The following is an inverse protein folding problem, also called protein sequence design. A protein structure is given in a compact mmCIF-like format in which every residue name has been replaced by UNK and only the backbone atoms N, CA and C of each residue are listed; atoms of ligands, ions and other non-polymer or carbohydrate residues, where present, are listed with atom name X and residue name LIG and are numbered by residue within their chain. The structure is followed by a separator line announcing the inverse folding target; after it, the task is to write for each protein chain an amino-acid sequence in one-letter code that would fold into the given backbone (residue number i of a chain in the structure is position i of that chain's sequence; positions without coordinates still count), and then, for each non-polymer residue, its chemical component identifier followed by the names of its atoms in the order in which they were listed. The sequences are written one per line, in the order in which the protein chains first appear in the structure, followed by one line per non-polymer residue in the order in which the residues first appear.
data_IF_613363551156
#
_entry.id   IF_613363551156
#
_cell.length_a   1.000
_cell.length_b   1.000
_cell.length_c   1.000
_cell.angle_alpha   90.00
_cell.angle_beta   90.00
_cell.angle_gamma   90.00
#
_symmetry.space_group_name_H-M   'P 1'
#
loop_
_entity.id
_entity.type
_entity.pdbx_description
1 polymer ?
#
# COMPACT_ATOMS: atom_id res chain seq x y z
N UNK A 1 -14.20 -51.22 -11.78
CA UNK A 1 -14.08 -50.33 -11.19
C UNK A 1 -14.02 -48.86 -11.58
N UNK A 2 -14.10 -48.77 -13.18
CA UNK A 2 -14.53 -47.47 -13.69
C UNK A 2 -15.89 -47.18 -14.10
N UNK A 3 -17.20 -48.13 -14.04
CA UNK A 3 -18.28 -47.44 -13.62
C UNK A 3 -18.75 -47.09 -12.25
N UNK A 4 -18.00 -47.23 -11.12
CA UNK A 4 -19.03 -46.68 -10.04
C UNK A 4 -18.02 -45.25 -9.84
N UNK A 5 -17.22 -44.53 -10.96
CA UNK A 5 -16.41 -43.39 -10.53
C UNK A 5 -17.65 -42.74 -11.71
N UNK A 6 -18.13 -43.21 -12.65
CA UNK A 6 -18.54 -42.32 -13.76
C UNK A 6 -20.49 -42.09 -13.14
N UNK A 7 -20.76 -42.72 -12.17
CA UNK A 7 -21.95 -42.43 -11.27
C UNK A 7 -21.79 -41.66 -9.73
N UNK A 8 -20.17 -41.24 -9.66
CA UNK A 8 -20.26 -40.32 -8.70
C UNK A 8 -19.52 -38.88 -9.67
N UNK A 9 -19.61 -39.30 -10.63
CA UNK A 9 -19.66 -37.95 -11.30
C UNK A 9 -21.09 -37.35 -12.04
N UNK A 10 -22.02 -38.38 -12.02
CA UNK A 10 -23.37 -37.52 -12.32
C UNK A 10 -24.08 -36.91 -11.04
N UNK A 11 -23.03 -37.03 -10.00
CA UNK A 11 -23.88 -36.69 -9.19
C UNK A 11 -23.32 -35.01 -8.70
N UNK A 12 -22.56 -34.87 -9.19
CA UNK A 12 -21.85 -33.35 -9.53
C UNK A 12 -22.42 -32.88 -10.85
N UNK A 13 -22.94 -32.76 -11.32
CA UNK A 13 -24.03 -32.23 -12.07
C UNK A 13 -24.76 -31.36 -11.36
N UNK A 14 -24.25 -29.83 -10.99
CA UNK A 14 -25.03 -28.91 -10.68
C UNK A 14 -25.67 -28.27 -11.72
N UNK A 15 -26.89 -28.42 -11.47
CA UNK A 15 -28.20 -28.41 -12.14
C UNK A 15 -28.01 -26.33 -13.12
N UNK A 16 -28.12 -26.70 -14.38
CA UNK A 16 -27.76 -25.37 -14.89
C UNK A 16 -29.26 -24.42 -14.17
N UNK A 17 -30.35 -25.22 -13.56
CA UNK A 17 -31.32 -24.12 -12.77
C UNK A 17 -30.58 -23.68 -11.27
N UNK A 18 -29.94 -24.30 -10.63
CA UNK A 18 -29.20 -24.19 -9.61
C UNK A 18 -28.31 -22.80 -9.57
N UNK A 19 -27.25 -23.09 -10.75
CA UNK A 19 -26.22 -21.87 -11.31
C UNK A 19 -27.18 -20.40 -11.47
N UNK A 20 -28.05 -20.89 -12.24
CA UNK A 20 -29.17 -19.57 -13.00
C UNK A 20 -29.98 -19.49 -11.28
N UNK A 21 -30.03 -19.73 -10.49
CA UNK A 21 -30.82 -19.60 -9.29
C UNK A 21 -29.63 -19.06 -7.97
N UNK A 22 -28.36 -19.28 -7.99
CA UNK A 22 -27.57 -18.49 -7.43
C UNK A 22 -27.56 -17.04 -7.00
N UNK A 23 -27.58 -16.62 -8.45
CA UNK A 23 -27.67 -14.90 -8.44
C UNK A 23 -29.12 -14.51 -7.28
N UNK A 24 -30.25 -15.09 -7.73
CA UNK A 24 -31.25 -14.75 -6.87
C UNK A 24 -31.27 -15.07 -5.53
N UNK A 25 -30.76 -16.39 -4.85
CA UNK A 25 -30.68 -16.36 -3.54
C UNK A 25 -29.33 -15.80 -3.06
N UNK A 26 -28.78 -15.19 -4.00
CA UNK A 26 -27.31 -13.92 -3.45
C UNK A 26 -28.23 -12.34 -3.44
N UNK A 27 -29.17 -12.52 -4.05
CA UNK A 27 -30.14 -10.93 -3.95
C UNK A 27 -31.28 -11.09 -2.52
N UNK A 28 -31.56 -12.43 -2.54
CA UNK A 28 -32.73 -12.32 -1.26
C UNK A 28 -31.74 -12.79 -0.26
N UNK A 29 -30.54 -13.28 -0.17
CA UNK A 29 -29.33 -13.10 1.28
C UNK A 29 -28.90 -12.58 1.18
N UNK A 30 -28.36 -11.24 0.25
CA UNK A 30 -27.66 -9.94 0.61
C UNK A 30 -28.70 -9.09 1.29
N UNK A 31 -28.20 -8.43 2.61
CA UNK A 31 -29.13 -7.08 2.93
C UNK A 31 -29.06 -6.02 1.52
N UNK A 32 -30.40 -5.46 1.45
CA UNK A 32 -30.31 -4.41 0.26
C UNK A 32 -29.93 -3.49 1.19
N UNK A 33 -28.29 -3.02 0.18
CA UNK A 33 -27.19 -2.03 0.45
C UNK A 33 -28.17 -0.53 0.45
N UNK A 34 -28.07 -0.16 1.49
CA UNK A 34 -28.20 1.65 0.83
C UNK A 34 -27.55 1.99 -0.17
N UNK A 35 -28.12 3.55 -0.10
CA UNK A 35 -27.65 3.67 -2.27
C UNK A 35 -27.00 4.57 -1.55
N UNK A 36 -25.98 5.17 -2.63
CA UNK A 36 -24.65 6.06 -2.67
C UNK A 36 -25.21 7.41 -2.36
N UNK A 37 -24.60 8.59 -1.79
CA UNK A 37 -25.44 9.64 -1.73
C UNK A 37 -24.35 10.76 -2.51
N UNK A 38 -25.12 11.57 -2.97
CA UNK A 38 -24.34 13.31 -3.27
C UNK A 38 -23.38 13.52 -2.31
N UNK A 39 -22.58 14.21 -2.97
CA UNK A 39 -21.99 15.16 -1.79
C UNK A 39 -22.41 16.16 -0.61
N UNK A 40 -23.77 16.78 -0.77
CA UNK A 40 -24.16 17.42 -0.06
C UNK A 40 -24.63 16.49 1.02
N UNK A 41 -24.72 15.43 1.09
CA UNK A 41 -25.27 14.71 2.49
C UNK A 41 -24.16 13.87 2.92
N UNK A 42 -22.71 13.90 2.73
CA UNK A 42 -22.14 13.77 3.51
C UNK A 42 -21.07 15.12 4.30
N UNK A 43 -20.48 14.70 5.43
CA UNK A 43 -19.98 15.91 5.67
C UNK A 43 -19.01 16.19 5.11
N UNK A 44 -18.01 17.55 5.18
CA UNK A 44 -17.05 18.45 4.18
C UNK A 44 -15.77 17.50 3.93
N UNK A 45 -15.74 16.55 5.62
CA UNK A 45 -14.69 16.39 5.42
C UNK A 45 -14.15 15.14 4.83
N UNK A 46 -15.23 14.09 4.26
CA UNK A 46 -15.67 13.11 3.45
C UNK A 46 -15.50 13.72 1.81
N UNK A 47 -15.71 15.02 1.81
CA UNK A 47 -15.92 15.51 0.40
C UNK A 47 -14.80 15.71 -0.41
N UNK A 48 -14.38 14.84 -1.82
CA UNK A 48 -13.37 14.73 -2.26
C UNK A 48 -13.02 16.02 -3.54
N UNK A 49 -12.30 16.72 -3.64
CA UNK A 49 -12.54 17.84 -5.16
C UNK A 49 -12.91 16.93 -6.57
N UNK A 50 -13.88 17.75 -7.08
CA UNK A 50 -14.46 17.48 -8.11
C UNK A 50 -15.34 16.15 -8.09
N UNK A 51 -15.51 15.24 -6.99
CA UNK A 51 -16.30 14.26 -6.81
C UNK A 51 -17.71 14.61 -6.39
N UNK A 52 -18.78 14.56 -7.41
CA UNK A 52 -19.69 14.78 -6.99
C UNK A 52 -21.14 13.91 -6.39
N UNK A 53 -20.51 12.31 -6.63
CA UNK A 53 -21.65 11.58 -6.16
C UNK A 53 -20.97 10.32 -5.93
N UNK A 54 -21.82 9.46 -5.30
CA UNK A 54 -20.73 7.69 -4.91
C UNK A 54 -20.19 7.85 -4.21
N UNK A 55 -20.09 8.59 -2.78
CA UNK A 55 -20.11 8.73 -1.27
C UNK A 55 -21.06 7.62 -0.52
N UNK A 56 -20.62 6.88 0.40
CA UNK A 56 -21.40 5.84 1.15
C UNK A 56 -21.82 6.71 2.26
N UNK A 57 -23.57 6.89 2.76
CA UNK A 57 -23.98 7.43 3.73
C UNK A 57 -23.28 6.86 5.48
N UNK A 58 -22.99 7.47 6.37
CA UNK A 58 -22.56 7.33 7.49
C UNK A 58 -23.43 6.69 8.41
N UNK A 59 -22.69 6.70 9.37
CA UNK A 59 -23.54 5.91 11.13
C UNK A 59 -23.79 4.63 10.74
N UNK A 60 -23.67 3.65 9.52
CA UNK A 60 -24.34 2.30 9.27
C UNK A 60 -23.17 1.40 9.83
N UNK A 61 -23.82 0.45 10.86
CA UNK A 61 -23.61 -0.69 11.12
C UNK A 61 -21.92 -0.75 10.38
N UNK A 62 -20.93 -1.81 10.83
CA UNK A 62 -19.67 -2.01 9.86
C UNK A 62 -19.82 -3.12 9.11
N UNK A 63 -20.90 -4.38 9.31
CA UNK A 63 -21.18 -5.27 8.17
C UNK A 63 -21.71 -4.02 6.78
N UNK A 64 -22.27 -3.31 6.76
CA UNK A 64 -22.30 -2.31 5.50
C UNK A 64 -21.36 -2.23 4.69
N UNK A 65 -20.26 -1.22 5.64
CA UNK A 65 -18.96 -1.17 5.22
C UNK A 65 -18.10 -2.27 4.87
N UNK A 66 -18.16 -3.32 5.24
CA UNK A 66 -17.47 -4.73 4.50
C UNK A 66 -18.03 -4.98 3.45
N UNK A 67 -19.36 -5.04 3.28
CA UNK A 67 -20.04 -5.67 2.33
C UNK A 67 -19.84 -4.40 0.61
N UNK A 68 -20.23 -3.02 1.70
CA UNK A 68 -19.71 -2.09 0.47
C UNK A 68 -18.74 -2.40 -0.56
N UNK A 69 -17.47 -3.60 -0.35
CA UNK A 69 -16.46 -4.26 -0.89
C UNK A 69 -17.17 -4.48 -2.77
N UNK A 70 -18.29 -4.95 -2.35
CA UNK A 70 -18.92 -5.34 -3.91
C UNK A 70 -19.80 -4.05 -3.90
N UNK A 71 -20.04 -2.97 -3.31
CA UNK A 71 -21.09 -1.88 -3.85
C UNK A 71 -20.04 -0.94 -4.80
N UNK A 72 -20.81 -0.66 -6.30
CA UNK A 72 -20.41 0.71 -6.16
C UNK A 72 -20.26 1.94 -6.26
N UNK A 73 -19.39 2.83 -5.62
CA UNK A 73 -19.12 3.86 -5.02
C UNK A 73 -17.87 4.19 -4.85
N UNK A 74 -17.09 5.86 -4.97
CA UNK A 74 -16.39 6.67 -5.14
C UNK A 74 -14.64 5.99 -4.72
N UNK A 75 -15.06 5.59 -3.60
CA UNK A 75 -14.35 4.40 -3.25
C UNK A 75 -13.23 3.01 -3.52
N UNK A 76 -14.36 2.34 -4.38
CA UNK A 76 -14.77 1.06 -4.77
C UNK A 76 -13.12 0.71 -5.42
N UNK A 77 -12.77 1.40 -6.53
CA UNK A 77 -11.79 1.15 -7.45
C UNK A 77 -10.02 1.21 -6.43
N UNK A 78 -10.22 2.19 -4.91
CA UNK A 78 -8.96 2.28 -4.43
C UNK A 78 -8.98 0.79 -3.68
N UNK A 79 -10.16 0.80 -3.03
CA UNK A 79 -10.23 -0.50 -1.92
C UNK A 79 -9.33 -1.95 -2.67
N UNK A 80 -10.07 -1.65 -4.22
CA UNK A 80 -9.50 -3.06 -5.34
C UNK A 80 -8.26 -2.95 -5.62
N UNK A 81 -7.65 -2.19 -6.06
CA UNK A 81 -6.17 -1.70 -6.72
C UNK A 81 -5.33 -2.63 -5.26
N UNK A 82 -5.70 -2.42 -4.28
CA UNK A 82 -5.19 -2.64 -3.14
C UNK A 82 -5.05 -3.74 -2.93
N UNK A 83 -6.51 -4.34 -2.88
CA UNK A 83 -6.59 -5.96 -2.75
C UNK A 83 -6.14 -6.76 -3.16
N UNK A 84 -6.03 -6.40 -4.57
CA UNK A 84 -5.39 -7.56 -5.58
C UNK A 84 -3.94 -7.13 -5.77
N UNK A 85 -3.31 -6.10 -5.24
CA UNK A 85 -1.82 -5.83 -5.60
C UNK A 85 -1.56 -7.24 -3.98
N UNK A 86 -2.38 -7.30 -3.08
CA UNK A 86 -2.00 -7.57 -1.90
C UNK A 86 -1.88 -9.39 -1.80
N UNK A 87 -3.20 -9.55 -2.90
CA UNK A 87 -2.98 -11.00 -3.59
C UNK A 87 -2.21 -11.15 -4.72
N UNK A 88 -1.39 -10.56 -5.45
CA UNK A 88 -0.10 -10.32 -6.43
C UNK A 88 0.88 -10.94 -5.29
N UNK A 89 1.25 -9.57 -4.62
CA UNK A 89 2.72 -9.92 -3.79
C UNK A 89 2.41 -11.38 -3.05
N UNK A 90 1.17 -11.55 -2.76
CA UNK A 90 1.44 -12.79 -1.51
C UNK A 90 1.33 -14.02 -2.46
N UNK A 91 0.67 -14.46 -3.62
CA UNK A 91 0.95 -15.59 -4.51
C UNK A 91 2.35 -15.48 -5.29
N UNK A 92 2.43 -14.39 -5.79
CA UNK A 92 3.92 -14.15 -6.38
C UNK A 92 5.42 -14.78 -5.45
N UNK A 93 5.30 -14.21 -3.94
CA UNK A 93 5.89 -14.74 -3.02
C UNK A 93 6.01 -16.16 -2.76
N UNK A 94 5.04 -16.41 -2.59
CA UNK A 94 4.87 -17.93 -2.44
C UNK A 94 5.18 -18.71 -3.47
N UNK A 95 5.08 -18.62 -4.78
CA UNK A 95 5.67 -19.46 -5.83
C UNK A 95 6.93 -19.20 -5.64
N UNK A 96 7.78 -18.31 -5.35
CA UNK A 96 9.12 -17.70 -5.28
C UNK A 96 9.08 -18.59 -4.13
N UNK A 97 8.89 -18.80 -2.96
CA UNK A 97 9.21 -19.24 -1.78
C UNK A 97 9.18 -20.60 -1.97
N UNK A 98 8.22 -21.32 -2.36
CA UNK A 98 8.12 -22.77 -3.29
C UNK A 98 9.30 -23.17 -4.14
N UNK A 99 9.41 -22.59 -5.12
CA UNK A 99 10.22 -23.07 -6.39
C UNK A 99 11.79 -22.69 -5.86
N UNK A 100 12.26 -21.60 -4.85
CA UNK A 100 13.59 -21.88 -4.29
C UNK A 100 13.29 -22.38 -3.58
N UNK A 101 13.15 -22.69 -2.32
CA UNK A 101 12.94 -23.61 -1.04
C UNK A 101 13.13 -22.89 -0.27
N UNK A 102 12.72 -21.22 -0.05
CA UNK A 102 13.29 -20.21 0.24
C UNK A 102 13.70 -20.91 1.95
N UNK A 103 14.84 -20.65 2.64
CA UNK A 103 15.45 -20.84 3.93
C UNK A 103 14.85 -19.64 4.97
N UNK A 104 13.67 -20.36 5.61
CA UNK A 104 12.85 -19.57 6.33
C UNK A 104 13.88 -19.05 7.60
N UNK A 105 14.42 -20.01 7.96
CA UNK A 105 15.39 -19.69 9.45
C UNK A 105 17.07 -18.59 8.96
N UNK A 106 17.07 -18.47 7.61
CA UNK A 106 18.29 -17.78 7.47
C UNK A 106 18.39 -16.27 8.00
N UNK A 107 19.08 -15.77 8.58
CA UNK A 107 19.77 -14.43 8.76
C UNK A 107 19.06 -13.71 7.17
N UNK A 108 19.73 -14.47 6.07
CA UNK A 108 19.71 -13.51 4.72
C UNK A 108 18.16 -13.42 4.66
N UNK A 109 17.16 -14.07 4.78
CA UNK A 109 16.15 -14.22 4.51
C UNK A 109 15.09 -13.28 4.98
N UNK A 110 15.59 -12.67 5.95
CA UNK A 110 14.61 -11.96 7.26
C UNK A 110 14.38 -10.54 6.55
N UNK A 111 15.13 -9.68 6.16
CA UNK A 111 14.96 -8.25 5.55
C UNK A 111 14.13 -8.76 3.83
N UNK A 112 14.13 -9.73 3.12
CA UNK A 112 13.30 -9.94 2.67
C UNK A 112 11.61 -10.29 3.10
N UNK A 113 11.97 -11.13 4.02
CA UNK A 113 10.29 -11.62 5.16
C UNK A 113 9.96 -9.93 5.34
N UNK A 114 10.55 -8.99 5.80
CA UNK A 114 10.24 -7.53 6.39
C UNK A 114 9.34 -6.93 5.41
N UNK A 115 10.24 -7.21 3.72
CA UNK A 115 10.08 -6.46 2.67
C UNK A 115 8.58 -6.73 2.30
N UNK A 116 8.12 -8.42 2.26
CA UNK A 116 6.52 -8.97 2.04
C UNK A 116 5.63 -8.51 3.26
N UNK A 117 6.52 -8.71 4.36
CA UNK A 117 5.09 -8.06 5.40
C UNK A 117 4.92 -7.12 5.49
N UNK A 118 6.10 -5.57 5.07
CA UNK A 118 6.00 -4.23 4.93
C UNK A 118 4.86 -4.17 3.41
N UNK A 119 5.18 -4.66 2.69
CA UNK A 119 4.40 -4.70 1.60
C UNK A 119 2.98 -5.08 1.86
N UNK A 120 2.72 -6.12 2.13
CA UNK A 120 1.16 -6.17 2.49
C UNK A 120 0.58 -5.70 3.76
N UNK A 121 1.46 -5.24 4.70
CA UNK A 121 1.00 -4.41 5.32
C UNK A 121 0.21 -2.75 5.25
N UNK A 122 1.10 -2.34 4.19
CA UNK A 122 0.44 -1.05 3.80
C UNK A 122 -0.73 -1.36 2.74
N UNK A 123 -0.84 -2.51 1.93
CA UNK A 123 -1.95 -2.73 1.10
C UNK A 123 -3.16 -2.66 1.94
N UNK A 124 -2.72 -3.53 2.65
CA UNK A 124 -4.04 -3.92 3.84
C UNK A 124 -4.75 -2.64 4.51
N UNK A 125 -3.68 -1.67 4.89
CA UNK A 125 -3.92 -0.73 5.79
C UNK A 125 -4.92 0.32 5.19
N UNK A 126 -4.25 0.51 3.84
CA UNK A 126 -4.53 1.56 2.77
C UNK A 126 -6.04 0.91 2.34
N UNK A 127 -6.50 -0.45 2.03
CA UNK A 127 -7.48 -1.11 1.46
C UNK A 127 -8.92 -0.83 3.03
N UNK A 128 -8.45 -0.92 3.96
CA UNK A 128 -9.07 -0.96 5.11
C UNK A 128 -9.48 0.51 5.65
N UNK A 129 -8.74 1.67 4.97
CA UNK A 129 -8.33 2.89 5.10
C UNK A 129 -9.75 3.72 4.02
N UNK A 130 -9.79 3.44 2.58
CA UNK A 130 -10.61 3.35 1.93
C UNK A 130 -11.99 2.73 1.95
N UNK A 131 -12.24 1.26 2.61
CA UNK A 131 -13.04 0.55 2.71
C UNK A 131 -14.04 1.30 3.89
N UNK A 132 -13.67 1.83 5.41
CA UNK A 132 -13.71 1.62 6.54
C UNK A 132 -13.70 3.29 6.94
N UNK A 133 -13.21 4.18 5.90
CA UNK A 133 -13.20 5.40 6.40
C UNK A 133 -14.47 6.33 6.75
N UNK A 134 -15.36 5.77 5.54
CA UNK A 134 -17.04 6.68 5.76
C UNK A 134 -17.78 6.62 7.03
N UNK A 135 -17.36 5.51 7.73
CA UNK A 135 -18.36 5.21 9.08
C UNK A 135 -18.62 6.01 9.87
N UNK A 136 -17.76 6.75 10.10
CA UNK A 136 -17.72 8.31 10.90
C UNK A 136 -16.19 9.34 10.72
N UNK A 137 -17.00 10.72 11.50
CA UNK A 137 -15.19 11.41 11.59
C UNK A 137 -14.19 10.72 12.11
N UNK A 138 -14.32 9.85 13.34
CA UNK A 138 -13.43 9.31 14.53
C UNK A 138 -12.61 8.18 13.18
N UNK A 139 -13.64 7.32 13.04
CA UNK A 139 -13.41 6.21 12.03
C UNK A 139 -12.29 6.67 10.59
N UNK A 140 -12.80 7.68 10.43
CA UNK A 140 -11.63 8.17 9.13
C UNK A 140 -10.37 8.95 9.74
N UNK A 141 -10.49 9.71 10.48
CA UNK A 141 -9.24 9.84 11.21
C UNK A 141 -8.15 8.43 11.09
N UNK A 142 -9.09 7.58 11.90
CA UNK A 142 -8.14 6.84 12.77
C UNK A 142 -8.06 6.00 11.31
N UNK A 143 -8.56 5.44 10.34
CA UNK A 143 -8.34 4.44 9.43
C UNK A 143 -6.86 4.87 8.24
N UNK A 144 -7.09 6.47 8.23
CA UNK A 144 -6.20 7.18 7.59
C UNK A 144 -4.81 7.38 8.42
N UNK A 145 -4.43 7.43 9.86
CA UNK A 145 -3.84 7.35 10.45
C UNK A 145 -3.01 5.71 10.16
N UNK A 146 -3.68 4.92 10.22
CA UNK A 146 -3.14 3.26 10.30
C UNK A 146 -2.50 3.47 9.01
N UNK A 147 -3.08 3.57 7.69
CA UNK A 147 -3.03 3.90 6.41
C UNK A 147 -1.47 4.66 5.91
N UNK A 148 -1.37 5.46 6.78
CA UNK A 148 0.05 6.42 6.78
C UNK A 148 1.21 5.82 7.84
N UNK A 149 0.98 4.87 8.86
CA UNK A 149 1.91 3.81 9.40
C UNK A 149 2.19 2.68 8.34
N UNK A 150 1.04 2.35 8.18
CA UNK A 150 1.20 1.61 6.53
C UNK A 150 2.33 1.51 5.57
N UNK A 151 2.45 2.99 5.26
CA UNK A 151 2.92 3.65 4.10
C UNK A 151 4.56 3.91 4.84
N UNK A 152 4.61 4.39 6.26
CA UNK A 152 6.24 4.23 6.54
C UNK A 152 6.92 3.09 7.18
N UNK A 153 5.94 1.88 7.24
CA UNK A 153 6.43 0.55 7.11
C UNK A 153 7.18 0.00 5.93
N UNK A 154 6.26 0.48 5.21
CA UNK A 154 6.73 -0.04 3.99
C UNK A 154 7.83 0.62 3.21
N UNK A 155 7.67 1.68 3.02
CA UNK A 155 9.22 2.77 2.75
C UNK A 155 10.15 2.48 3.61
N UNK A 156 10.18 1.95 4.50
CA UNK A 156 11.41 0.98 5.52
C UNK A 156 11.53 -0.23 5.02
N UNK A 157 10.57 -1.05 5.06
CA UNK A 157 10.88 -2.29 4.43
C UNK A 157 11.65 -2.28 3.18
N UNK A 158 10.94 -1.50 2.12
CA UNK A 158 11.87 -1.20 0.91
C UNK A 158 13.24 -0.74 0.74
N UNK A 159 13.62 0.20 1.68
CA UNK A 159 15.33 0.16 2.20
C UNK A 159 15.59 -0.83 3.14
N UNK A 160 14.89 -1.57 3.49
CA UNK A 160 15.84 -2.34 3.82
C UNK A 160 16.19 -3.11 3.15
N UNK A 161 15.52 -4.08 1.75
CA UNK A 161 15.70 -4.94 0.82
C UNK A 161 16.69 -4.27 0.06
N UNK A 162 16.29 -2.89 -0.54
CA UNK A 162 17.37 -1.86 -1.15
C UNK A 162 18.59 -2.31 -0.54
N UNK A 163 19.15 -1.75 0.34
CA UNK A 163 19.97 -1.55 1.07
C UNK A 163 21.16 -3.17 1.09
N UNK A 164 20.71 -3.89 1.52
CA UNK A 164 20.74 -5.46 2.02
C UNK A 164 21.29 -6.58 0.33
N UNK A 165 19.81 -6.22 -0.55
CA UNK A 165 20.12 -7.03 -1.73
C UNK A 165 20.30 -5.76 -3.31
N UNK A 166 19.94 -4.90 -2.90
CA UNK A 166 20.53 -4.42 -4.55
C UNK A 166 21.34 -3.22 -4.56
N UNK A 167 22.07 -2.63 -3.12
CA UNK A 167 23.68 -1.80 -2.97
C UNK A 167 24.32 -2.30 -4.12
N UNK A 168 24.94 -1.68 -4.76
CA UNK A 168 26.54 -2.15 -5.42
C UNK A 168 27.67 -1.69 -4.37
N UNK A 169 28.76 -1.46 -4.81
CA UNK A 169 29.82 -1.84 -3.60
C UNK A 169 30.14 -0.69 -3.79
N UNK A 170 30.44 0.74 -4.75
CA UNK A 170 30.57 1.53 -4.84
C UNK A 170 29.48 2.96 -3.77
N UNK A 171 27.96 2.62 -4.09
CA UNK A 171 27.13 3.37 -3.18
C UNK A 171 27.64 2.81 -2.13
N UNK A 172 27.56 1.41 -1.54
CA UNK A 172 27.56 0.66 0.14
C UNK A 172 28.56 1.50 0.69
N UNK A 173 30.03 1.71 0.29
CA UNK A 173 30.93 2.59 0.68
C UNK A 173 30.86 3.31 1.31
N UNK A 174 30.37 4.55 0.69
CA UNK A 174 30.24 5.60 0.79
C UNK A 174 28.58 6.36 2.03
N UNK A 175 27.54 4.97 1.79
CA UNK A 175 26.64 5.43 2.36
C UNK A 175 25.83 4.46 3.37
N UNK A 176 26.51 3.36 3.63
CA UNK A 176 26.22 2.18 3.98
C UNK A 176 26.12 2.68 5.70
N UNK A 177 26.64 3.33 6.56
CA UNK A 177 26.80 3.72 7.52
C UNK A 177 25.44 5.08 8.46
N UNK A 178 25.00 5.24 7.50
CA UNK A 178 23.71 6.40 7.44
C UNK A 178 22.34 5.94 7.12
N UNK A 179 22.60 5.20 6.05
CA UNK A 179 21.33 4.75 4.89
C UNK A 179 20.38 4.24 5.72
N UNK A 180 20.65 3.43 6.64
CA UNK A 180 19.35 2.68 7.12
C UNK A 180 18.60 3.94 8.49
N UNK A 181 19.50 4.19 9.31
CA UNK A 181 18.77 5.40 9.94
C UNK A 181 18.08 6.53 9.79
N UNK A 182 19.15 6.98 8.59
CA UNK A 182 18.23 8.10 8.01
C UNK A 182 17.10 8.16 7.02
N UNK A 183 16.55 6.55 6.57
CA UNK A 183 15.67 6.23 5.35
C UNK A 183 14.73 5.58 6.80
N UNK A 184 15.08 5.29 8.40
CA UNK A 184 14.19 5.21 9.36
C UNK A 184 13.42 6.39 10.11
N UNK A 185 14.34 7.52 10.16
CA UNK A 185 13.96 8.80 10.52
C UNK A 185 13.21 9.48 9.23
N UNK A 186 13.33 9.32 7.90
CA UNK A 186 12.65 9.59 6.84
C UNK A 186 10.92 8.97 6.92
N UNK A 187 11.20 7.90 7.27
CA UNK A 187 9.70 6.91 6.90
C UNK A 187 9.03 7.58 8.46
N UNK A 188 9.41 7.78 9.29
CA UNK A 188 9.16 7.96 10.92
C UNK A 188 7.79 9.38 10.41
N UNK A 189 8.79 10.34 9.59
CA UNK A 189 8.74 11.77 9.45
C UNK A 189 7.82 11.69 8.52
N UNK A 190 7.73 11.10 7.19
CA UNK A 190 6.45 10.90 6.50
C UNK A 190 5.32 10.42 6.97
N UNK A 191 5.15 9.31 7.51
CA UNK A 191 3.87 9.34 8.90
C UNK A 191 3.32 10.65 9.28
N UNK A 192 4.48 10.79 10.23
CA UNK A 192 4.33 11.84 11.37
C UNK A 192 3.71 13.42 10.52
N UNK A 193 4.23 13.76 9.24
CA UNK A 193 3.93 15.02 8.13
C UNK A 193 2.25 14.52 8.00
N UNK A 194 2.02 13.12 7.33
CA UNK A 194 0.71 12.95 6.96
C UNK A 194 -0.01 12.67 7.78
N UNK A 195 0.02 12.38 9.26
CA UNK A 195 -1.17 12.53 10.35
C UNK A 195 -0.97 13.65 10.68
N UNK A 196 -0.21 14.50 11.18
CA UNK A 196 -0.19 15.76 11.45
C UNK A 196 -0.77 17.14 10.37
N UNK A 197 -0.47 16.73 9.00
CA UNK A 197 -1.48 17.55 7.88
C UNK A 197 -3.06 17.36 7.95
N UNK A 198 -3.13 16.05 8.70
CA UNK A 198 -4.84 15.72 8.33
C UNK A 198 -5.17 15.68 9.94
N UNK A 199 -4.56 15.53 10.76
CA UNK A 199 -4.98 16.67 12.39
C UNK A 199 -5.04 18.11 12.53
N UNK A 200 -4.06 18.77 11.72
CA UNK A 200 -4.25 20.22 12.01
C UNK A 200 -5.10 21.02 10.57
N UNK A 201 -5.09 20.65 9.55
CA UNK A 201 -5.70 21.56 8.49
C UNK A 201 -6.75 20.80 8.12
N UNK A 202 -7.98 21.82 7.62
CA UNK A 202 -9.44 21.26 7.49
C UNK A 202 -9.47 22.04 5.74
N UNK A 203 -10.85 21.68 5.22
CA UNK A 203 -10.90 21.71 3.95
C UNK A 203 -11.49 23.08 3.70
N UNK A 204 -11.34 24.22 2.98
CA UNK A 204 -10.32 23.82 1.51
C UNK A 204 -8.63 23.90 2.53
N UNK A 205 -8.61 23.24 1.87
CA UNK A 205 -6.91 22.60 2.25
C UNK A 205 -5.95 23.64 1.63
N UNK A 206 -4.94 24.41 3.24
CA UNK A 206 -3.96 24.91 2.65
C UNK A 206 -2.41 24.27 1.63
N UNK A 207 -2.28 24.82 1.19
CA UNK A 207 -0.84 24.29 0.41
C UNK A 207 0.22 23.64 1.36
N UNK A 208 0.26 24.75 2.58
CA UNK A 208 0.96 23.75 4.10
C UNK A 208 0.54 22.53 4.09
N UNK A 209 -0.65 21.65 3.83
CA UNK A 209 -1.26 20.73 3.97
C UNK A 209 -0.54 19.46 3.23
N UNK A 210 -0.30 20.14 2.18
CA UNK A 210 0.59 18.76 0.67
C UNK A 210 1.87 18.99 1.22
N UNK A 211 2.51 20.25 1.26
CA UNK A 211 3.65 20.33 1.88
C UNK A 211 4.50 19.41 2.76
N UNK A 212 3.33 19.25 4.11
CA UNK A 212 3.90 18.38 4.98
C UNK A 212 3.63 16.78 4.54
N UNK A 213 3.23 16.78 3.85
CA UNK A 213 3.10 15.34 3.09
C UNK A 213 3.81 14.90 2.20
N UNK A 214 4.29 15.53 1.10
CA UNK A 214 4.97 15.69 -0.40
C UNK A 214 6.38 15.64 0.45
N UNK A 215 6.88 16.58 1.10
CA UNK A 215 8.38 17.07 1.20
C UNK A 215 8.73 15.72 2.22
N UNK A 216 8.22 14.85 3.26
CA UNK A 216 8.93 14.24 3.65
C UNK A 216 9.15 12.55 3.04
N UNK A 217 7.80 12.71 2.26
CA UNK A 217 7.77 11.54 1.54
C UNK A 217 8.82 11.26 0.15
N UNK A 218 9.14 12.79 -0.47
CA UNK A 218 9.92 12.72 -1.44
C UNK A 218 11.52 12.50 -1.14
N UNK A 219 11.91 13.31 -0.02
CA UNK A 219 13.07 13.14 0.49
C UNK A 219 13.40 11.62 0.82
N UNK A 220 12.50 10.86 1.79
CA UNK A 220 12.24 9.70 1.45
C UNK A 220 12.50 8.33 0.23
N UNK A 221 11.94 9.37 -0.68
CA UNK A 221 11.85 8.58 -1.58
C UNK A 221 13.15 8.39 -2.06
N UNK A 222 13.83 9.76 -2.68
CA UNK A 222 15.35 10.58 -2.86
C UNK A 222 16.30 9.42 -2.06
N UNK A 223 16.47 9.20 -0.94
CA UNK A 223 17.28 8.73 0.07
C UNK A 223 16.87 6.75 -0.37
N UNK A 224 15.86 6.73 -0.40
CA UNK A 224 15.90 5.00 -0.33
C UNK A 224 16.25 4.31 -1.79
N UNK A 225 15.75 5.01 -3.13
CA UNK A 225 15.70 5.16 -4.31
C UNK A 225 17.55 4.94 -4.41
N UNK A 226 18.09 5.82 -3.80
CA UNK A 226 19.49 6.28 -4.38
C UNK A 226 20.44 4.55 -4.76
N UNK A 227 20.45 3.85 -3.67
CA UNK A 227 21.40 2.49 -3.91
C UNK A 227 20.82 2.02 -5.38
N UNK A 228 19.20 1.56 -5.77
CA UNK A 228 18.96 1.44 -6.84
C UNK A 228 19.38 2.10 -7.69
N UNK A 229 19.25 3.75 -8.03
CA UNK A 229 19.43 4.36 -9.04
C UNK A 229 20.69 4.41 -9.00
N UNK A 230 22.18 4.41 -8.49
CA UNK A 230 23.03 3.84 -8.76
C UNK A 230 23.43 3.26 -9.51
N UNK A 231 22.93 1.91 -8.74
CA UNK A 231 23.32 0.72 -9.84
C UNK A 231 22.34 0.98 -11.30
N UNK A 232 21.03 0.76 -11.53
CA UNK A 232 20.51 0.87 -12.48
C UNK A 232 21.37 2.28 -13.83
N UNK A 233 21.85 3.04 -13.16
CA UNK A 233 22.78 3.95 -14.37
C UNK A 233 23.99 3.11 -14.09
N UNK A 234 24.44 3.19 -13.80
CA UNK A 234 25.78 2.45 -14.01
C UNK A 234 26.23 1.01 -15.03
N UNK A 235 24.48 0.02 -14.72
CA UNK A 235 24.22 -0.76 -15.73
C UNK A 235 24.01 -0.42 -16.97
N UNK A 236 22.97 0.35 -16.75
CA UNK A 236 22.50 1.07 -18.53
C UNK A 236 23.48 1.33 -18.79
N UNK A 237 24.27 2.58 -18.86
CA UNK A 237 25.45 2.84 -19.52
C UNK A 237 26.76 2.17 -19.57
N UNK A 238 26.84 1.26 -19.54
CA UNK A 238 27.53 -0.17 -19.45
C UNK A 238 26.45 -0.81 -20.15
N UNK A 239 25.41 -1.08 -21.14
CA UNK A 239 24.71 -1.86 -21.39
C UNK A 239 24.80 -3.12 -21.24
N UNK A 240 24.34 -3.05 -19.82
CA UNK A 240 24.29 -4.28 -18.51
C UNK A 240 22.92 -5.31 -19.28
N UNK A 241 22.62 -5.88 -19.57
CA UNK A 241 21.19 -7.04 -19.51
C UNK A 241 20.76 -7.89 -18.36
N UNK A 242 20.74 -6.95 -17.08
CA UNK A 242 20.51 -7.28 -15.56
C UNK A 242 18.83 -7.27 -15.89
N UNK A 243 18.03 -8.59 -15.74
CA UNK A 243 16.66 -8.44 -15.59
C UNK A 243 16.19 -7.39 -14.59
N UNK A 244 16.65 -7.70 -13.23
CA UNK A 244 16.74 -6.72 -12.01
C UNK A 244 16.39 -4.88 -12.45
N UNK A 245 17.89 -4.94 -13.23
CA UNK A 245 17.63 -3.45 -13.27
C UNK A 245 17.19 -2.94 -14.09
N UNK A 246 16.50 -3.61 -14.71
CA UNK A 246 14.93 -2.86 -15.52
C UNK A 246 14.03 -3.28 -14.94
N UNK A 247 13.30 -4.01 -14.06
CA UNK A 247 12.15 -3.91 -12.63
C UNK A 247 12.79 -3.04 -12.06
N UNK A 248 13.78 -2.42 -11.55
CA UNK A 248 13.99 -1.65 -10.89
C UNK A 248 14.18 -0.17 -11.50
N UNK A 249 14.07 -0.35 -13.36
CA UNK A 249 13.88 1.36 -13.51
C UNK A 249 12.28 1.22 -13.72
N UNK A 250 11.48 0.33 -13.90
CA UNK A 250 10.00 0.53 -13.90
C UNK A 250 9.53 0.25 -12.65
N UNK A 251 9.89 0.17 -11.66
CA UNK A 251 9.44 0.50 -10.38
C UNK A 251 10.05 2.33 -10.17
N UNK A 252 11.22 2.70 -10.48
CA UNK A 252 11.48 4.09 -10.09
C UNK A 252 10.28 4.83 -10.88
N UNK A 253 10.16 4.36 -12.42
CA UNK A 253 8.96 5.37 -13.12
C UNK A 253 7.88 5.21 -13.08
N UNK A 254 6.89 4.31 -12.29
CA UNK A 254 5.90 3.53 -11.98
C UNK A 254 5.72 4.76 -10.54
N UNK A 255 6.49 4.70 -9.83
CA UNK A 255 6.30 6.05 -8.62
C UNK A 255 6.42 7.27 -9.16
N UNK A 256 7.45 7.69 -9.75
CA UNK A 256 7.21 9.00 -10.21
C UNK A 256 5.75 9.55 -10.72
N UNK A 257 5.30 9.00 -11.62
CA UNK A 257 3.89 8.54 -12.29
C UNK A 257 2.82 8.89 -10.91
N UNK A 258 2.97 7.86 -10.16
CA UNK A 258 2.01 7.86 -8.67
C UNK A 258 2.32 8.98 -8.37
N UNK A 259 3.24 9.29 -7.88
CA UNK A 259 3.39 10.29 -7.62
C UNK A 259 3.22 12.05 -7.69
N UNK A 260 3.31 11.52 -9.05
CA UNK A 260 1.98 12.93 -10.29
C UNK A 260 0.75 12.72 -9.60
N UNK A 261 0.30 11.35 -9.78
CA UNK A 261 -1.53 11.54 -9.90
C UNK A 261 -1.87 11.94 -8.27
N UNK A 262 -0.93 11.52 -7.04
CA UNK A 262 -1.04 11.66 -5.44
C UNK A 262 -1.13 13.47 -5.82
N UNK A 263 0.02 14.26 -6.40
CA UNK A 263 -0.11 15.52 -6.26
C UNK A 263 -1.04 16.20 -7.33
N UNK A 264 -1.93 15.85 -8.41
CA UNK A 264 -2.46 16.80 -9.20
C UNK A 264 -3.65 15.84 -8.99
N UNK A 265 -4.61 16.44 -8.72
CA UNK A 265 -6.24 15.34 -8.83
C UNK A 265 -6.60 15.85 -10.24
N UNK A 266 -5.99 15.12 -11.25
CA UNK A 266 -6.60 15.00 -12.76
C UNK A 266 -6.83 13.58 -12.67
N UNK A 267 -7.22 13.36 -13.92
CA UNK A 267 -8.40 13.48 -14.94
C UNK A 267 -9.63 14.50 -14.55
N UNK A 268 -10.15 14.20 -12.85
CA UNK A 268 -11.05 14.89 -12.54
C UNK A 268 -11.11 16.41 -12.23
N UNK A 269 -9.96 17.07 -12.01
CA UNK A 269 -10.20 18.61 -12.54
C UNK A 269 -10.46 19.30 -13.49
N UNK A 270 -10.21 17.93 -14.57
CA UNK A 270 -10.92 19.03 -16.17
C UNK A 270 -12.02 18.07 -16.59
N UNK A 271 -12.96 16.87 -15.64
CA UNK A 271 -14.05 16.66 -15.59
C UNK A 271 -14.97 16.08 -14.62
N UNK A 272 -15.19 17.50 -13.85
CA UNK A 272 -15.96 17.11 -12.40
C UNK A 272 -17.31 16.66 -12.56
N UNK A 273 -17.41 15.62 -11.37
CA UNK A 273 -18.30 14.35 -11.74
C UNK A 273 -18.37 13.25 -12.70
N UNK A 274 -17.48 13.36 -13.74
CA UNK A 274 -17.31 12.18 -14.79
C UNK A 274 -16.36 11.10 -14.28
N UNK A 275 -15.94 11.34 -13.52
CA UNK A 275 -14.93 10.16 -12.70
C UNK A 275 -15.30 10.25 -11.15
N UNK A 276 -16.53 10.15 -10.92
CA UNK A 276 -17.07 9.77 -9.56
C UNK A 276 -16.66 8.38 -8.41
N UNK A 277 -16.85 7.88 -9.50
CA UNK A 277 -17.02 6.25 -9.35
C UNK A 277 -15.20 5.62 -10.33
N UNK A 278 -14.94 6.02 -11.12
CA UNK A 278 -13.85 5.15 -12.00
C UNK A 278 -12.97 6.68 -12.61
N UNK A 279 -11.88 6.37 -12.67
CA UNK A 279 -10.49 6.92 -13.01
C UNK A 279 -10.17 8.33 -12.81
N UNK A 280 -10.49 8.52 -11.21
CA UNK A 280 -10.11 9.96 -10.70
C UNK A 280 -8.55 9.76 -10.36
N UNK A 281 -7.95 10.68 -9.93
CA UNK A 281 -6.73 10.62 -9.86
C UNK A 281 -5.96 9.75 -8.69
N UNK A 282 -6.68 10.04 -7.53
CA UNK A 282 -6.70 9.25 -6.42
C UNK A 282 -6.27 7.57 -6.61
N UNK A 283 -7.48 7.25 -7.41
CA UNK A 283 -7.41 5.78 -8.08
C UNK A 283 -6.28 5.36 -9.30
N UNK A 284 -5.77 6.16 -10.15
CA UNK A 284 -4.71 6.37 -10.91
C UNK A 284 -3.82 6.59 -9.55
N UNK A 285 -2.97 6.75 -9.09
CA UNK A 285 -2.11 7.09 -8.27
C UNK A 285 -1.90 5.88 -7.65
N UNK A 286 -2.88 5.03 -7.05
CA UNK A 286 -2.78 3.67 -6.35
C UNK A 286 -2.73 2.55 -7.48
N UNK A 287 -3.21 2.65 -8.51
CA UNK A 287 -2.83 1.41 -9.72
C UNK A 287 -1.38 1.62 -9.66
N UNK A 288 -0.75 2.70 -10.19
CA UNK A 288 0.46 2.96 -10.48
C UNK A 288 1.36 2.41 -9.07
N UNK A 289 1.10 2.72 -8.00
CA UNK A 289 1.79 2.47 -6.61
C UNK A 289 1.73 1.04 -6.59
N UNK A 290 0.17 -0.03 -7.33
CA UNK A 290 0.50 -1.17 -7.03
C UNK A 290 1.56 -2.02 -7.90
N UNK A 291 1.52 -1.52 -9.19
CA UNK A 291 2.59 -1.69 -10.47
C UNK A 291 4.07 -1.57 -10.02
N UNK A 292 4.57 -0.58 -9.42
CA UNK A 292 5.55 -0.03 -8.70
C UNK A 292 5.92 -0.87 -7.56
N UNK A 293 5.02 -1.47 -6.71
CA UNK A 293 5.38 -2.51 -6.02
C UNK A 293 5.25 -4.03 -6.29
N UNK A 294 4.85 -4.44 -7.26
CA UNK A 294 4.84 -5.64 -8.02
C UNK A 294 6.37 -5.60 -8.81
N UNK A 295 6.92 -4.38 -9.34
CA UNK A 295 7.87 -4.11 -10.42
C UNK A 295 9.30 -4.60 -9.07
N UNK A 296 9.04 -3.94 -7.99
CA UNK A 296 9.81 -3.87 -6.89
C UNK A 296 10.15 -5.06 -5.86
N UNK A 297 9.30 -5.70 -6.45
CA UNK A 297 9.15 -7.30 -5.83
C UNK A 297 9.94 -8.23 -6.70
N UNK A 298 9.30 -8.36 -7.83
CA UNK A 298 10.19 -9.02 -8.96
C UNK A 298 12.07 -8.90 -9.04
N UNK A 299 12.29 -7.45 -8.87
CA UNK A 299 13.83 -7.05 -8.95
C UNK A 299 14.59 -7.77 -7.62
N UNK A 300 13.40 -7.57 -6.26
CA UNK A 300 13.90 -7.96 -5.08
C UNK A 300 14.14 -9.01 -5.33
N UNK A 301 12.92 -10.13 -5.71
CA UNK A 301 13.52 -11.69 -5.92
C UNK A 301 14.83 -12.23 -6.36
N UNK A 302 14.78 -11.37 -7.86
CA UNK A 302 15.92 -11.71 -8.18
C UNK A 302 17.01 -11.36 -7.93
N UNK A 303 17.42 -10.15 -7.29
CA UNK A 303 18.69 -9.55 -6.51
C UNK A 303 18.82 -10.39 -5.64
N UNK A 304 17.68 -11.18 -4.80
CA UNK A 304 17.86 -11.94 -3.39
C UNK A 304 18.62 -13.67 -3.97
N UNK A 305 18.17 -13.86 -5.47
CA UNK A 305 18.87 -14.87 -5.53
C UNK A 305 20.52 -14.99 -6.00
N UNK A 306 20.53 -13.82 -7.45
CA UNK A 306 21.17 -13.57 -7.82
C UNK A 306 22.97 -12.60 -7.18
N UNK A 307 22.56 -12.29 -6.02
CA UNK A 307 24.01 -11.46 -5.50
C UNK A 307 24.26 -11.84 -4.35
N UNK A 308 23.56 -12.88 -3.54
CA UNK A 308 24.12 -13.61 -2.14
C UNK A 308 25.55 -13.61 -2.14
N UNK A 309 26.12 -13.94 -2.94
CA UNK A 309 27.86 -13.93 -2.43
C UNK A 309 27.97 -12.28 -1.62
N UNK A 310 27.52 -11.22 -2.20
CA UNK A 310 28.08 -9.55 -1.80
C UNK A 310 27.15 -9.26 -0.59
N UNK A 311 26.38 -9.69 -0.60
CA UNK A 311 25.27 -10.36 0.94
C UNK A 311 26.34 -10.69 1.82
N UNK A 312 26.82 -12.17 1.77
CA UNK A 312 27.32 -12.66 2.66
C UNK A 312 28.95 -11.75 2.95
N UNK A 313 29.53 -11.20 1.85
CA UNK A 313 30.62 -10.82 1.88
C UNK A 313 30.64 -9.21 2.94
N UNK A 314 29.38 -8.81 2.63
CA UNK A 314 29.15 -7.13 3.24
C UNK A 314 28.59 -7.26 4.73
N UNK A 315 27.57 -8.34 5.12
CA UNK A 315 27.02 -8.64 6.30
C UNK A 315 26.88 -9.78 7.26
N UNK A 316 26.95 -9.64 8.53
CA UNK A 316 27.38 -10.29 9.56
C UNK A 316 25.70 -10.18 9.98
N UNK A 317 25.55 -11.97 10.55
CA UNK A 317 24.07 -12.05 11.25
C UNK A 317 23.89 -10.48 12.24
N UNK A 318 24.86 -10.51 13.17
CA UNK A 318 24.72 -9.54 13.82
C UNK A 318 24.25 -7.68 13.62
N UNK A 319 24.15 -7.89 12.51
CA UNK A 319 23.87 -6.34 11.83
C UNK A 319 22.85 -6.22 11.39
N UNK A 320 22.18 -7.62 10.24
CA UNK A 320 20.98 -7.93 10.11
C UNK A 320 19.96 -7.63 10.85
N UNK A 321 20.15 -8.12 12.26
CA UNK A 321 19.48 -8.63 13.02
C UNK A 321 19.22 -7.01 13.65
N UNK A 322 20.01 -6.02 13.90
CA UNK A 322 20.03 -4.98 13.89
C UNK A 322 19.36 -4.08 13.49
N UNK A 323 19.20 -4.27 11.71
CA UNK A 323 18.83 -3.50 11.16
C UNK A 323 17.05 -4.09 11.12
N UNK A 324 17.13 -5.43 11.69
CA UNK A 324 15.88 -5.64 11.42
C UNK A 324 14.98 -5.67 12.77
N UNK A 325 15.50 -5.07 13.68
CA UNK A 325 14.89 -4.48 14.91
C UNK A 325 14.49 -2.92 14.93
N UNK A 326 15.09 -2.32 14.19
CA UNK A 326 15.40 -0.92 13.59
C UNK A 326 13.88 -1.06 13.15
N UNK A 327 13.34 -1.79 12.18
CA UNK A 327 12.37 -1.78 11.70
C UNK A 327 11.32 -1.98 12.48
N UNK A 328 11.16 -2.85 13.37
CA UNK A 328 9.66 -2.41 14.72
C UNK A 328 10.35 -1.16 15.44
N UNK A 329 11.03 -0.47 15.49
CA UNK A 329 11.08 0.61 16.25
C UNK A 329 10.58 1.49 15.89
N UNK A 330 10.59 2.18 14.53
CA UNK A 330 10.25 2.46 13.22
C UNK A 330 8.48 2.32 13.45
N UNK A 331 8.40 1.07 13.21
CA UNK A 331 6.72 0.75 13.42
C UNK A 331 5.95 1.36 14.58
N UNK A 332 6.68 1.04 15.69
CA UNK A 332 6.28 1.48 16.97
C UNK A 332 6.01 3.10 17.33
N UNK A 333 7.48 3.99 16.60
CA UNK A 333 7.50 5.37 16.67
C UNK A 333 6.05 6.06 15.55
N UNK A 334 5.94 5.22 14.48
CA UNK A 334 4.77 5.51 13.84
C UNK A 334 3.11 5.37 14.39
N UNK A 335 3.22 4.15 14.82
CA UNK A 335 2.63 3.89 15.81
C UNK A 335 1.89 4.51 16.68
N UNK A 336 3.09 4.84 17.63
CA UNK A 336 2.66 5.82 18.53
C UNK A 336 2.01 7.31 18.17
N UNK A 337 3.06 7.84 16.93
CA UNK A 337 2.44 9.26 16.58
C UNK A 337 0.99 9.07 16.04
N UNK A 338 0.43 8.42 15.35
CA UNK A 338 -0.94 7.62 15.10
C UNK A 338 -2.18 7.84 16.22
N UNK A 339 -1.80 6.77 16.99
CA UNK A 339 -2.29 6.93 18.29
C UNK A 339 -2.33 8.12 19.43
N UNK A 340 -1.32 9.27 19.33
CA UNK A 340 -1.34 10.05 19.91
C UNK A 340 -2.44 11.12 19.19
N UNK A 341 -2.03 11.15 17.90
CA UNK A 341 -2.76 12.34 17.31
C UNK A 341 -4.72 11.74 17.16
N UNK A 342 -4.77 10.62 17.04
CA UNK A 342 -5.89 10.08 17.28
C UNK A 342 -6.90 10.63 18.69
N UNK A 343 -6.03 10.38 19.67
CA UNK A 343 -6.50 10.36 20.87
C UNK A 343 -6.99 11.99 20.86
N UNK A 344 -5.79 12.97 20.31
CA UNK A 344 -6.46 14.41 20.36
C UNK A 344 -7.89 14.29 19.62
N UNK A 345 -7.64 14.06 18.08
CA UNK A 345 -8.88 13.55 17.05
C UNK A 345 -10.01 13.62 18.21
N UNK A 346 -10.33 12.36 18.95
CA UNK A 346 -11.32 12.15 19.57
C UNK A 346 -11.82 13.01 20.74
N UNK A 347 -10.79 13.45 21.40
CA UNK A 347 -11.06 14.87 22.28
C UNK A 347 -11.60 15.69 21.77
N UNK A 348 -11.12 16.26 20.19
CA UNK A 348 -11.69 16.85 19.79
C UNK A 348 -13.36 17.16 19.25
N UNK A 349 -13.33 16.19 18.73
CA UNK A 349 -14.47 15.60 18.46
C UNK A 349 -15.92 15.05 19.47
N UNK A 350 -15.59 14.87 20.55
CA UNK A 350 -16.01 14.70 21.87
C UNK A 350 -16.82 16.12 22.17
N UNK A 351 -16.16 17.59 22.03
CA UNK A 351 -16.08 18.85 22.49
C UNK A 351 -17.01 19.79 21.46
N UNK A 352 -17.06 18.83 20.71
CA UNK A 352 -17.73 18.91 19.41
C UNK A 352 -19.66 18.81 19.73
N UNK A 353 -19.50 17.56 20.24
CA UNK A 353 -20.91 17.19 20.40
C UNK A 353 -21.54 17.40 21.96
N UNK A 354 -20.52 18.02 22.73
CA UNK A 354 -21.04 18.44 23.87
C UNK A 354 -21.90 19.88 23.88
#
# INVERSE_FOLDING_TARGET
MTTAILERLSTLSVSGQQLRRLPKLLEDGLPKMPCTVPETDVPQLFREPYIRTGYRPTGHEWRYYFFSLFQKHNEVVNVWTHLLAALAVLLRFWAFAEAEALPWASTRSLPLLLFILSSITYLTCSLLAHLLQSKSELSHYTFYFVDYVGVSVYQYGSALAHFFYSSDQAWYELFWLFFLPAAAFCGWLSCAGCCYAKYRYRRPYPVMRKLCQVVPAGLAFVLDISPVAHRVALCHLAGCQEQAAWYHTLQILFFLVSAYFFSCPVPEKYFPGSCDIVGHGHQIFHAFLSVCTLSQLEAILLDYQERQEIFLQRHGPLSVYMACLSFFFLAACSSATAALLRHKVKARLTKKDS
#
